data_IF_236730761705
#
_entry.id   IF_236730761705
#
_cell.length_a   1.000
_cell.length_b   1.000
_cell.length_c   1.000
_cell.angle_alpha   90.00
_cell.angle_beta   90.00
_cell.angle_gamma   90.00
#
_symmetry.space_group_name_H-M   'P 1'
#
loop_
_entity.id
_entity.type
_entity.pdbx_description
1 polymer ?
#
# COMPACT_ATOMS: atom_id res chain seq x y z
N UNK A 1 0.78 33.13 -9.64
CA UNK A 1 0.24 32.30 -9.90
C UNK A 1 -0.25 31.18 -8.04
N UNK A 2 0.63 31.87 -7.51
CA UNK A 2 0.90 31.09 -5.86
C UNK A 2 -0.57 30.80 -5.22
N UNK A 3 -1.60 31.70 -5.39
CA UNK A 3 -3.25 32.13 -4.44
C UNK A 3 -3.86 30.90 -5.00
N UNK A 4 -3.97 30.66 -6.22
CA UNK A 4 -4.80 29.32 -6.78
C UNK A 4 -4.83 27.91 -5.99
N UNK A 5 -3.20 27.67 -5.96
CA UNK A 5 -3.34 26.37 -5.21
C UNK A 5 -3.80 26.12 -3.39
N UNK A 6 -3.93 27.49 -3.27
CA UNK A 6 -4.44 27.04 -1.71
C UNK A 6 -5.96 26.94 -1.76
N UNK A 7 -6.86 27.08 -2.47
CA UNK A 7 -8.57 26.99 -2.56
C UNK A 7 -8.63 26.04 -2.75
N UNK A 8 -7.95 25.35 -3.50
CA UNK A 8 -8.54 23.67 -4.29
C UNK A 8 -7.70 22.36 -2.93
N UNK A 9 -6.85 22.67 -2.81
CA UNK A 9 -6.44 22.25 -1.29
C UNK A 9 -7.41 21.90 -0.33
N UNK A 10 -7.50 23.10 0.09
CA UNK A 10 -8.33 23.27 1.24
C UNK A 10 -9.83 22.41 0.80
N UNK A 11 -10.58 22.42 -0.05
CA UNK A 11 -11.57 21.53 -0.60
C UNK A 11 -11.59 19.88 -0.05
N UNK A 12 -10.37 19.48 -0.95
CA UNK A 12 -10.18 18.22 -1.12
C UNK A 12 -9.77 17.80 0.36
N UNK A 13 -9.26 18.37 1.67
CA UNK A 13 -9.09 17.34 2.82
C UNK A 13 -10.26 17.45 3.55
N UNK A 14 -11.46 18.04 3.71
CA UNK A 14 -12.44 18.24 4.41
C UNK A 14 -13.60 16.93 3.67
N UNK A 15 -13.70 16.43 2.54
CA UNK A 15 -14.14 15.55 1.51
C UNK A 15 -13.55 14.20 2.14
N UNK A 16 -11.87 14.06 2.05
CA UNK A 16 -11.53 13.22 2.32
C UNK A 16 -11.49 12.21 3.64
N UNK A 17 -11.63 13.53 4.59
CA UNK A 17 -11.77 13.54 6.20
C UNK A 17 -13.13 12.86 6.22
N UNK A 18 -14.41 12.94 5.82
CA UNK A 18 -15.89 12.72 5.76
C UNK A 18 -15.80 11.87 5.21
N UNK A 19 -15.16 11.26 3.76
CA UNK A 19 -15.07 9.92 3.58
C UNK A 19 -14.55 8.52 4.36
N UNK A 20 -13.17 9.06 4.47
CA UNK A 20 -12.61 8.43 5.96
C UNK A 20 -13.59 7.91 7.33
N UNK A 21 -13.80 9.15 7.40
CA UNK A 21 -15.16 8.78 8.85
C UNK A 21 -16.21 7.94 8.59
N UNK A 22 -16.75 8.20 7.05
CA UNK A 22 -17.48 7.20 7.31
C UNK A 22 -16.95 5.79 7.01
N UNK A 23 -15.86 5.30 6.38
CA UNK A 23 -15.40 4.13 6.32
C UNK A 23 -15.11 3.67 7.75
N UNK A 24 -14.45 4.56 8.58
CA UNK A 24 -13.94 3.72 9.73
C UNK A 24 -15.18 3.90 11.19
N UNK A 25 -16.27 4.21 10.41
CA UNK A 25 -17.66 4.29 11.40
C UNK A 25 -18.44 2.57 10.61
N UNK A 26 -18.55 2.70 9.43
CA UNK A 26 -18.96 1.02 9.00
C UNK A 26 -17.99 0.17 9.21
N UNK A 27 -16.80 0.29 9.35
CA UNK A 27 -15.77 -0.85 9.94
C UNK A 27 -15.94 -1.11 11.40
N UNK A 28 -15.91 0.16 12.67
CA UNK A 28 -16.05 0.05 14.04
C UNK A 28 -17.53 -0.67 14.32
N UNK A 29 -18.85 -0.33 13.61
CA UNK A 29 -19.81 -1.00 13.87
C UNK A 29 -19.61 -2.20 13.75
N UNK A 30 -19.15 -2.95 12.35
CA UNK A 30 -19.25 -4.48 11.56
C UNK A 30 -18.36 -5.16 12.37
N UNK A 31 -17.19 -4.50 13.32
CA UNK A 31 -16.18 -4.66 14.11
C UNK A 31 -16.61 -5.04 15.55
N UNK A 32 -17.79 -4.50 16.05
CA UNK A 32 -18.50 -4.33 17.13
C UNK A 32 -19.59 -5.82 16.95
N UNK A 33 -20.41 -5.78 15.89
CA UNK A 33 -21.42 -7.06 15.97
C UNK A 33 -20.31 -8.42 15.92
N UNK A 34 -19.69 -8.13 14.97
CA UNK A 34 -18.51 -9.73 15.29
C UNK A 34 -17.77 -10.28 16.44
N UNK A 35 -17.57 -8.95 17.07
CA UNK A 35 -16.96 -9.40 18.61
C UNK A 35 -18.20 -9.78 19.22
N UNK A 36 -19.29 -9.46 19.33
CA UNK A 36 -20.38 -9.91 19.95
C UNK A 36 -20.99 -11.39 20.06
N UNK A 37 -20.73 -11.94 18.64
CA UNK A 37 -21.32 -13.08 18.12
C UNK A 37 -19.76 -14.10 18.38
N UNK A 38 -19.01 -13.95 19.39
CA UNK A 38 -18.26 -15.23 19.06
C UNK A 38 -16.98 -15.20 18.46
N UNK A 39 -17.53 -14.83 16.66
CA UNK A 39 -16.44 -14.91 15.86
C UNK A 39 -15.40 -13.66 15.94
N UNK A 40 -14.60 -14.30 17.06
CA UNK A 40 -13.83 -12.84 17.16
C UNK A 40 -12.33 -12.49 15.58
N UNK A 41 -12.81 -11.30 15.29
CA UNK A 41 -12.10 -9.83 14.73
C UNK A 41 -10.81 -9.58 16.24
N UNK A 42 -9.97 -10.01 16.19
CA UNK A 42 -8.83 -9.68 17.61
C UNK A 42 -8.63 -7.69 17.36
N UNK A 43 -8.58 -7.34 18.37
CA UNK A 43 -8.36 -5.91 18.56
C UNK A 43 -7.18 -5.42 17.58
N UNK A 44 -5.81 -6.05 17.74
CA UNK A 44 -5.03 -5.64 16.82
C UNK A 44 -5.31 -5.73 15.06
N UNK A 45 -6.23 -5.92 14.77
CA UNK A 45 -6.98 -5.69 13.51
C UNK A 45 -7.48 -4.61 12.98
N UNK A 46 -8.67 -4.53 14.13
CA UNK A 46 -8.84 -3.02 14.40
C UNK A 46 -7.90 -1.61 14.52
N UNK A 47 -6.87 -1.82 15.20
CA UNK A 47 -5.89 -0.74 15.16
C UNK A 47 -5.25 -1.27 13.59
N UNK A 48 -4.79 -1.79 13.12
CA UNK A 48 -4.12 -1.70 11.73
C UNK A 48 -5.12 -1.31 10.97
N UNK A 49 -6.39 -1.67 10.96
CA UNK A 49 -6.75 -0.89 9.57
C UNK A 49 -6.90 0.94 9.96
N UNK A 50 -7.16 0.92 11.55
CA UNK A 50 -7.22 2.56 11.77
C UNK A 50 -5.63 2.86 11.99
N UNK A 51 -5.06 2.77 11.72
CA UNK A 51 -3.34 3.02 11.76
C UNK A 51 -2.99 3.31 10.08
N UNK A 52 -3.67 2.15 9.29
CA UNK A 52 -3.30 2.15 7.91
C UNK A 52 -4.07 3.53 7.20
N UNK A 53 -5.02 3.85 7.88
CA UNK A 53 -6.33 4.79 7.42
C UNK A 53 -5.87 6.14 7.39
N UNK A 54 -5.46 6.48 8.85
CA UNK A 54 -4.08 7.06 9.32
C UNK A 54 -3.16 7.56 8.92
N UNK A 55 -2.50 6.94 8.32
CA UNK A 55 -1.41 7.10 7.63
C UNK A 55 -1.49 7.33 5.81
N UNK A 56 -3.08 6.79 5.79
CA UNK A 56 -3.33 8.23 4.08
C UNK A 56 -3.62 9.22 4.79
N UNK A 57 -4.66 9.75 5.88
CA UNK A 57 -4.90 10.96 5.99
C UNK A 57 -3.15 11.79 5.94
N UNK A 58 -2.45 11.46 6.94
CA UNK A 58 -1.26 11.80 7.28
C UNK A 58 -0.15 12.45 5.64
N UNK A 59 -0.50 11.17 4.81
CA UNK A 59 0.07 11.41 3.12
C UNK A 59 -0.40 12.29 2.71
N UNK A 60 -1.78 12.39 2.85
CA UNK A 60 -2.32 13.63 1.85
C UNK A 60 -2.76 14.51 2.73
N UNK A 61 -3.12 14.62 3.61
CA UNK A 61 -4.33 15.91 4.36
C UNK A 61 -3.42 16.54 5.02
N UNK A 62 -1.95 16.21 5.57
CA UNK A 62 -1.68 16.80 7.07
C UNK A 62 -0.83 17.65 6.37
N UNK A 63 -0.29 18.54 7.26
CA UNK A 63 1.06 19.59 7.35
C UNK A 63 1.89 18.93 6.56
N UNK A 64 2.29 18.25 6.52
CA UNK A 64 3.82 17.49 6.11
C UNK A 64 3.42 17.41 4.04
N UNK A 65 2.23 17.90 3.87
CA UNK A 65 1.85 17.96 2.27
C UNK A 65 2.38 18.91 1.67
N UNK A 66 2.65 20.07 2.98
CA UNK A 66 2.98 21.47 2.16
C UNK A 66 4.70 21.52 1.76
N UNK A 67 5.27 20.86 2.60
CA UNK A 67 6.53 20.60 2.54
C UNK A 67 6.88 19.51 1.52
N UNK A 68 5.94 18.47 0.97
CA UNK A 68 6.50 17.89 -0.11
C UNK A 68 6.76 18.45 -1.79
N UNK A 69 5.90 19.76 -1.80
CA UNK A 69 6.65 20.48 -2.81
C UNK A 69 8.06 21.52 -2.62
N UNK A 70 8.58 21.51 -1.38
CA UNK A 70 9.75 22.10 -1.36
C UNK A 70 10.85 20.88 -0.66
N UNK A 71 10.38 19.41 -0.18
CA UNK A 71 11.79 18.54 -0.42
C UNK A 71 10.81 17.11 -1.01
N UNK A 72 11.97 16.91 -1.96
CA UNK A 72 11.68 15.45 -2.85
C UNK A 72 11.60 14.28 -1.71
N UNK A 73 12.46 14.14 -0.65
CA UNK A 73 12.11 13.61 0.31
C UNK A 73 11.73 13.20 1.08
N UNK A 74 10.52 14.48 1.32
CA UNK A 74 9.03 14.38 2.09
C UNK A 74 8.08 13.80 0.75
N UNK A 75 8.09 14.43 -0.55
CA UNK A 75 7.66 13.78 -1.33
C UNK A 75 7.77 12.25 -1.45
N UNK A 76 8.58 11.60 -1.25
CA UNK A 76 9.02 10.21 -1.51
C UNK A 76 8.69 9.74 -0.23
N UNK A 77 8.65 10.33 1.28
CA UNK A 77 7.99 9.29 2.49
C UNK A 77 6.69 9.44 1.90
N UNK A 78 6.09 10.60 1.68
CA UNK A 78 4.40 10.13 1.04
C UNK A 78 4.01 8.83 0.44
N UNK A 79 4.60 8.60 -0.69
CA UNK A 79 4.42 7.94 -1.75
C UNK A 79 4.81 6.54 -1.00
N UNK A 80 5.75 6.32 -0.33
CA UNK A 80 6.16 5.06 0.86
C UNK A 80 5.07 4.50 1.71
N UNK A 81 4.63 5.64 2.40
CA UNK A 81 3.34 5.39 3.09
C UNK A 81 2.00 5.06 2.61
N UNK A 82 1.90 5.33 1.20
CA UNK A 82 0.58 5.18 0.45
C UNK A 82 0.87 3.74 -0.32
N UNK A 83 1.99 3.60 -0.74
CA UNK A 83 2.49 1.89 -1.59
C UNK A 83 2.50 0.95 -0.22
N UNK A 84 3.49 1.41 0.55
CA UNK A 84 3.83 0.12 1.54
C UNK A 84 3.56 -0.36 2.38
N UNK A 85 3.14 1.00 3.33
CA UNK A 85 2.84 0.94 4.95
C UNK A 85 1.22 1.04 4.75
N UNK A 86 0.60 1.60 4.52
CA UNK A 86 -1.22 1.89 4.28
C UNK A 86 -1.47 0.79 3.76
N UNK A 87 -1.15 0.03 2.61
CA UNK A 87 -2.12 -1.13 1.90
C UNK A 87 -2.27 -2.06 2.49
N UNK A 88 -0.80 -2.71 2.90
CA UNK A 88 -1.02 -4.18 3.90
C UNK A 88 -1.71 -3.89 5.54
N UNK A 89 -1.42 -2.80 5.92
CA UNK A 89 -2.11 -2.62 7.52
C UNK A 89 -3.69 -2.62 7.62
N UNK A 90 -4.64 -1.99 6.48
CA UNK A 90 -5.97 -1.54 5.57
C UNK A 90 -6.03 -3.67 5.58
N UNK A 91 -5.24 -4.44 4.63
CA UNK A 91 -5.56 -5.39 4.86
C UNK A 91 -5.86 -6.44 5.53
N UNK A 92 -4.48 -6.41 6.73
CA UNK A 92 -4.50 -6.90 7.73
C UNK A 92 -6.12 -6.84 8.69
N UNK A 93 -6.55 -5.47 8.68
CA UNK A 93 -7.46 -5.19 9.41
C UNK A 93 -8.65 -6.16 9.10
N UNK A 94 -8.28 -6.78 8.06
CA UNK A 94 -9.68 -7.76 7.43
C UNK A 94 -10.95 -6.67 7.11
N UNK A 95 -10.76 -5.62 6.24
CA UNK A 95 -12.01 -4.45 6.22
C UNK A 95 -13.36 -5.05 5.36
N UNK A 96 -12.82 -6.42 4.62
CA UNK A 96 -14.51 -6.87 4.11
C UNK A 96 -15.23 -7.85 4.47
N UNK A 97 -14.68 -8.43 5.87
CA UNK A 97 -15.38 -9.00 7.34
C UNK A 97 -15.94 -8.06 7.67
N UNK A 98 -15.59 -7.01 8.07
CA UNK A 98 -15.98 -5.90 8.67
C UNK A 98 -16.88 -5.62 8.64
N UNK A 99 -17.21 -4.62 7.29
CA UNK A 99 -17.56 -3.53 6.52
C UNK A 99 -18.85 -4.60 5.81
N UNK A 100 -19.19 -5.97 5.85
CA UNK A 100 -20.08 -7.29 5.30
C UNK A 100 -21.02 -7.23 6.61
N UNK A 101 -20.84 -6.77 7.40
CA UNK A 101 -21.43 -7.00 9.26
C UNK A 101 -21.92 -5.30 9.65
N UNK A 102 -20.92 -4.17 9.06
CA UNK A 102 -21.35 -2.75 9.27
C UNK A 102 -22.13 -2.18 8.34
N UNK A 103 -22.29 -2.22 7.02
CA UNK A 103 -23.10 -2.06 6.17
C UNK A 103 -25.12 -2.26 6.45
N UNK A 104 -25.37 -1.37 6.35
CA UNK A 104 -27.02 -1.73 6.10
C UNK A 104 -27.68 -3.03 5.10
N UNK A 105 -28.15 -3.53 5.81
CA UNK A 105 -28.75 -5.04 4.53
C UNK A 105 -28.64 -4.70 3.57
N UNK A 106 -30.33 -3.54 3.14
CA UNK A 106 -30.48 -2.78 1.71
C UNK A 106 -29.36 -2.60 0.88
N UNK A 107 -27.78 -1.92 1.54
CA UNK A 107 -26.62 -1.44 0.68
C UNK A 107 -26.00 -2.67 0.39
N UNK A 108 -25.80 -4.03 1.67
CA UNK A 108 -25.12 -4.81 1.07
C UNK A 108 -26.05 -6.04 -0.10
N UNK A 109 -27.58 -5.75 -0.17
CA UNK A 109 -28.04 -6.69 -1.21
C UNK A 109 -28.24 -5.88 -2.68
N UNK A 110 -27.81 -4.79 -2.45
CA UNK A 110 -27.81 -3.88 -3.39
C UNK A 110 -26.19 -4.37 -4.56
N UNK A 111 -25.28 -4.31 -3.14
CA UNK A 111 -23.86 -4.22 -3.66
C UNK A 111 -23.75 -5.87 -4.34
N UNK A 112 -24.15 -6.99 -3.47
CA UNK A 112 -24.00 -8.21 -3.63
C UNK A 112 -23.67 -8.65 -5.22
N UNK A 113 -24.68 -8.37 -6.02
CA UNK A 113 -24.79 -9.02 -7.14
C UNK A 113 -23.36 -8.33 -8.04
N UNK A 114 -22.83 -7.37 -7.88
CA UNK A 114 -22.08 -6.41 -8.45
C UNK A 114 -20.79 -7.18 -8.01
N UNK A 115 -20.43 -8.17 -6.77
CA UNK A 115 -19.26 -8.89 -5.95
C UNK A 115 -19.40 -10.06 -6.23
N UNK A 116 -20.43 -10.49 -6.64
CA UNK A 116 -20.45 -12.13 -6.68
C UNK A 116 -20.79 -12.49 -8.19
N UNK A 117 -21.43 -11.43 -9.15
CA UNK A 117 -21.81 -12.56 -10.38
C UNK A 117 -21.03 -11.71 -11.97
N UNK A 118 -20.36 -10.20 -11.16
CA UNK A 118 -20.80 -9.40 -12.30
C UNK A 118 -19.65 -9.34 -13.37
N UNK A 119 -19.19 -8.39 -13.99
CA UNK A 119 -18.03 -7.42 -14.85
C UNK A 119 -16.90 -7.16 -13.08
N UNK A 120 -17.57 -6.71 -12.60
CA UNK A 120 -16.96 -6.46 -11.50
C UNK A 120 -16.37 -7.56 -10.76
N UNK A 121 -16.87 -8.62 -10.71
CA UNK A 121 -16.06 -9.96 -9.72
C UNK A 121 -15.09 -10.22 -10.90
N UNK A 122 -15.51 -10.13 -12.58
CA UNK A 122 -14.46 -10.58 -13.11
C UNK A 122 -13.06 -9.85 -13.04
N UNK A 123 -13.62 -8.65 -12.81
CA UNK A 123 -12.28 -7.54 -12.92
C UNK A 123 -11.87 -7.81 -11.58
N UNK A 124 -12.51 -7.82 -10.39
CA UNK A 124 -11.91 -8.24 -8.95
C UNK A 124 -10.69 -9.83 -9.30
N UNK A 125 -11.49 -9.97 -9.89
CA UNK A 125 -10.43 -11.62 -9.68
C UNK A 125 -9.52 -11.91 -10.81
N UNK A 126 -9.11 -10.91 -11.62
CA UNK A 126 -8.42 -10.99 -12.83
C UNK A 126 -7.13 -9.60 -12.42
N UNK A 127 -7.20 -8.53 -11.96
CA UNK A 127 -7.02 -7.84 -10.92
C UNK A 127 -5.87 -8.18 -9.61
N UNK A 128 -6.83 -9.26 -9.14
CA UNK A 128 -5.86 -9.89 -7.94
C UNK A 128 -5.14 -10.79 -8.34
N UNK A 129 -5.51 -11.37 -9.50
CA UNK A 129 -3.90 -12.71 -10.05
C UNK A 129 -2.72 -11.76 -9.40
N UNK A 130 -1.84 -12.54 -8.90
CA UNK A 130 -0.46 -12.09 -8.44
C UNK A 130 0.40 -11.58 -9.60
N UNK A 131 0.52 -12.16 -10.66
CA UNK A 131 1.00 -11.97 -11.45
C UNK A 131 0.66 -10.56 -12.45
N UNK A 132 -0.94 -10.08 -12.55
CA UNK A 132 -1.60 -8.66 -13.03
C UNK A 132 -1.15 -7.78 -11.95
N UNK A 133 -1.37 -8.24 -10.17
CA UNK A 133 -1.11 -7.31 -9.21
C UNK A 133 0.45 -6.95 -9.06
N UNK A 134 1.52 -7.82 -9.76
CA UNK A 134 2.71 -7.41 -9.32
C UNK A 134 2.63 -6.65 -10.67
N UNK A 135 2.38 -6.59 -12.08
CA UNK A 135 3.08 -6.15 -13.18
C UNK A 135 2.19 -4.75 -13.00
N UNK A 136 0.94 -4.49 -12.39
CA UNK A 136 0.55 -3.28 -11.91
C UNK A 136 1.19 -2.63 -11.29
N UNK A 137 1.48 -3.11 -10.20
CA UNK A 137 2.28 -1.87 -8.89
C UNK A 137 3.65 -1.34 -9.81
N UNK A 138 4.28 -2.28 -10.34
CA UNK A 138 5.67 -1.88 -10.97
C UNK A 138 5.69 -1.43 -12.09
N UNK A 139 5.02 -1.37 -13.01
CA UNK A 139 4.34 -0.26 -14.28
C UNK A 139 4.17 0.80 -13.48
N UNK A 140 2.82 1.44 -12.57
CA UNK A 140 2.97 2.22 -11.40
C UNK A 140 4.06 2.82 -11.24
N UNK A 141 4.67 2.21 -10.12
CA UNK A 141 5.86 2.47 -9.76
C UNK A 141 7.39 3.44 -10.44
N UNK A 142 7.52 2.36 -11.36
CA UNK A 142 8.39 3.03 -12.73
C UNK A 142 8.00 3.80 -13.42
N UNK A 143 6.82 3.74 -13.84
CA UNK A 143 6.37 4.60 -14.69
C UNK A 143 6.27 6.18 -14.17
N UNK A 144 5.73 6.44 -13.01
CA UNK A 144 5.61 7.61 -12.49
C UNK A 144 6.94 8.12 -12.07
N UNK A 145 8.10 7.46 -11.43
CA UNK A 145 9.25 7.84 -11.01
C UNK A 145 10.59 7.95 -12.62
N UNK A 146 9.76 7.94 -13.35
CA UNK A 146 10.46 8.18 -14.90
C UNK A 146 10.50 9.69 -15.24
N UNK A 147 11.36 10.99 -15.20
CA UNK A 147 11.40 11.99 -14.83
C UNK A 147 10.06 12.87 -15.57
N UNK A 148 10.30 12.91 -16.87
CA UNK A 148 8.95 13.43 -17.63
C UNK A 148 7.55 12.80 -16.75
N UNK A 149 7.02 12.10 -16.67
CA UNK A 149 6.18 11.55 -16.62
C UNK A 149 5.75 12.08 -14.49
N UNK A 150 6.85 12.50 -14.12
CA UNK A 150 6.83 12.38 -12.30
C UNK A 150 6.70 14.23 -12.71
N UNK A 151 7.08 15.22 -13.50
CA UNK A 151 7.18 15.90 -13.92
C UNK A 151 6.23 17.12 -14.37
N UNK A 152 5.25 15.72 -15.49
CA UNK A 152 3.76 15.96 -15.65
C UNK A 152 2.68 15.94 -14.64
N UNK A 153 3.65 14.74 -13.58
CA UNK A 153 2.25 14.86 -12.65
C UNK A 153 2.30 15.72 -11.39
N UNK A 154 3.36 16.84 -11.62
CA UNK A 154 3.24 18.02 -10.74
C UNK A 154 2.87 19.24 -11.54
N UNK A 155 2.67 19.34 -12.90
CA UNK A 155 1.83 20.61 -13.33
C UNK A 155 0.79 20.64 -13.11
N UNK A 156 -0.57 19.77 -12.40
CA UNK A 156 -1.53 20.13 -11.96
C UNK A 156 -1.72 19.26 -10.58
N UNK A 157 -2.74 19.37 -9.47
CA UNK A 157 -2.75 18.52 -8.75
C UNK A 157 -4.15 17.74 -9.22
N UNK A 158 -5.10 17.82 -9.71
CA UNK A 158 -5.60 16.75 -10.49
C UNK A 158 -4.68 15.60 -10.71
N UNK A 159 -3.68 15.67 -11.53
CA UNK A 159 -2.32 14.76 -12.35
C UNK A 159 -1.30 14.37 -10.88
N UNK A 160 -1.51 14.72 -9.74
CA UNK A 160 -0.56 14.48 -8.81
C UNK A 160 -1.89 13.66 -8.06
N UNK A 161 -2.93 13.50 -7.57
CA UNK A 161 -4.14 12.80 -7.01
C UNK A 161 -3.94 11.71 -7.94
N UNK A 162 -3.91 11.52 -9.22
CA UNK A 162 -4.11 10.49 -9.74
C UNK A 162 -2.83 9.47 -9.92
N UNK A 163 -1.90 10.21 -9.61
CA UNK A 163 -0.50 9.40 -9.46
C UNK A 163 -0.67 8.47 -8.13
N UNK A 164 -0.87 9.41 -7.16
CA UNK A 164 -1.21 8.42 -5.45
C UNK A 164 -2.09 7.85 -5.42
N UNK A 165 -3.21 7.86 -6.53
CA UNK A 165 -4.34 7.12 -6.36
C UNK A 165 -3.80 5.72 -7.47
N UNK A 166 -2.87 5.98 -8.17
CA UNK A 166 -2.28 4.84 -9.52
C UNK A 166 -1.45 4.05 -8.36
N UNK A 167 -0.48 4.85 -7.21
CA UNK A 167 -0.01 4.27 -5.95
C UNK A 167 -0.45 3.31 -5.36
N UNK A 168 -1.91 3.81 -4.87
CA UNK A 168 -2.41 3.22 -3.76
C UNK A 168 -3.27 1.59 -4.54
N UNK A 169 -3.65 2.22 -5.14
CA UNK A 169 -4.35 1.16 -5.37
C UNK A 169 -3.83 0.12 -6.41
N UNK A 170 -2.59 0.27 -7.28
CA UNK A 170 -1.73 -0.70 -7.31
C UNK A 170 -1.38 -1.34 -6.65
N UNK A 171 -1.06 -0.84 -5.19
CA UNK A 171 -0.16 -1.33 -4.25
C UNK A 171 -1.49 -2.49 -3.01
N UNK A 172 -2.52 -2.22 -2.95
CA UNK A 172 -3.60 -2.87 -2.44
C UNK A 172 -4.04 -4.40 -3.32
N UNK A 173 -3.67 -4.23 -4.71
CA UNK A 173 -3.70 -5.35 -5.22
C UNK A 173 -2.78 -5.96 -5.22
N UNK A 174 -1.09 -5.46 -4.89
CA UNK A 174 -0.21 -5.89 -4.82
C UNK A 174 -0.46 -7.03 -3.52
N UNK A 175 -0.65 -6.57 -2.72
CA UNK A 175 -0.22 -7.12 -0.94
C UNK A 175 -1.99 -7.81 -1.22
N UNK A 176 -2.74 -7.97 -1.90
CA UNK A 176 -3.65 -9.01 -1.22
C UNK A 176 -3.59 -10.30 -1.62
N UNK A 177 -2.39 -10.74 -2.98
CA UNK A 177 -2.38 -12.47 -2.47
C UNK A 177 -1.37 -12.88 -1.24
N UNK A 178 -0.37 -11.65 -0.55
CA UNK A 178 0.43 -12.03 0.51
C UNK A 178 -0.31 -11.73 1.86
N UNK A 179 -0.89 -11.01 1.65
CA UNK A 179 -1.97 -10.76 3.41
C UNK A 179 -3.79 -12.29 3.45
N UNK A 180 -4.30 -11.96 1.83
CA UNK A 180 -5.01 -12.98 2.02
C UNK A 180 -4.77 -14.08 1.30
N UNK A 181 -4.23 -15.11 1.46
CA UNK A 181 -3.93 -16.15 0.91
C UNK A 181 -5.52 -17.24 1.29
N UNK A 182 -6.06 -17.15 -0.27
CA UNK A 182 -6.95 -17.87 -0.01
C UNK A 182 -6.84 -19.08 1.02
N UNK A 183 -8.11 -19.48 1.71
CA UNK A 183 -8.05 -20.46 2.72
C UNK A 183 -7.26 -22.07 1.96
N UNK A 184 -7.61 -22.24 0.78
CA UNK A 184 -6.89 -23.02 0.12
C UNK A 184 -5.36 -22.68 -1.19
N UNK A 185 -5.06 -22.15 -0.62
CA UNK A 185 -3.67 -21.67 -1.04
C UNK A 185 -2.90 -22.77 -0.76
N UNK A 186 -2.33 -23.58 -1.32
CA UNK A 186 -1.15 -24.98 -1.54
C UNK A 186 -0.18 -24.10 -0.73
N UNK A 187 0.67 -25.25 -0.39
CA UNK A 187 1.55 -24.29 0.50
C UNK A 187 2.84 -24.65 -0.89
N UNK A 188 2.42 -24.89 -2.02
CA UNK A 188 3.34 -24.51 -3.17
C UNK A 188 2.79 -22.98 -3.49
N UNK A 189 1.68 -22.72 -3.30
CA UNK A 189 1.53 -21.19 -3.74
C UNK A 189 2.26 -20.26 -2.75
N UNK A 190 2.54 -20.43 -1.46
CA UNK A 190 2.74 -19.45 -0.56
C UNK A 190 4.83 -19.63 -0.90
N UNK A 191 5.27 -20.61 -1.61
CA UNK A 191 6.70 -20.39 -1.67
C UNK A 191 6.69 -19.36 -3.25
N UNK A 192 5.53 -19.24 -3.27
CA UNK A 192 5.62 -18.60 -4.86
C UNK A 192 5.73 -17.01 -4.79
N UNK A 193 5.39 -16.61 -3.04
CA UNK A 193 5.24 -15.45 -2.73
C UNK A 193 6.71 -14.37 -2.48
N UNK A 194 7.87 -15.68 -1.97
CA UNK A 194 9.56 -15.32 -1.88
C UNK A 194 9.86 -14.38 -3.06
N UNK A 195 9.50 -15.33 -4.55
CA UNK A 195 9.95 -14.53 -5.53
C UNK A 195 9.05 -13.10 -5.97
N UNK A 196 7.87 -13.47 -5.46
CA UNK A 196 7.21 -12.37 -5.79
C UNK A 196 7.53 -11.00 -5.30
N UNK A 197 7.81 -11.13 -4.08
CA UNK A 197 8.33 -10.04 -3.05
C UNK A 197 9.63 -9.72 -3.47
N UNK A 198 10.85 -10.47 -3.55
CA UNK A 198 12.42 -10.21 -3.72
C UNK A 198 12.38 -9.42 -5.59
N UNK A 199 11.83 -10.23 -6.34
CA UNK A 199 11.37 -9.15 -7.35
C UNK A 199 10.80 -7.85 -7.44
N UNK A 200 10.13 -7.63 -7.05
CA UNK A 200 9.78 -6.34 -6.50
C UNK A 200 10.32 -5.56 -5.92
N UNK A 201 11.21 -6.12 -4.69
CA UNK A 201 12.61 -5.41 -4.01
C UNK A 201 13.86 -4.95 -4.89
N UNK A 202 13.66 -5.98 -6.14
CA UNK A 202 14.95 -5.25 -7.02
C UNK A 202 14.17 -4.37 -8.01
N UNK A 203 13.22 -4.24 -8.00
CA UNK A 203 12.93 -3.03 -8.91
C UNK A 203 12.60 -1.75 -7.88
N UNK A 204 12.49 -2.25 -6.57
CA UNK A 204 12.90 -0.81 -5.91
C UNK A 204 14.05 -0.21 -5.53
N UNK A 205 15.35 -1.16 -5.40
CA UNK A 205 16.04 -0.97 -5.54
C UNK A 205 17.34 -0.41 -6.67
N UNK A 206 16.57 -0.44 -8.05
CA UNK A 206 16.92 -0.10 -9.07
C UNK A 206 16.30 1.18 -9.33
N UNK A 207 14.72 1.56 -9.09
CA UNK A 207 14.45 3.23 -9.27
C UNK A 207 15.24 3.83 -8.12
N UNK A 208 15.57 3.36 -6.98
CA UNK A 208 16.02 3.74 -5.59
C UNK A 208 17.95 4.10 -6.16
N UNK A 209 18.68 3.32 -6.92
CA UNK A 209 19.74 3.41 -7.02
C UNK A 209 19.85 4.56 -8.02
N UNK A 210 18.81 4.36 -8.91
CA UNK A 210 19.23 5.11 -10.56
C UNK A 210 18.76 6.87 -9.92
N UNK A 211 17.85 7.18 -8.73
CA UNK A 211 17.82 8.54 -7.92
C UNK A 211 19.07 9.05 -7.20
N UNK A 212 19.32 7.82 -6.18
CA UNK A 212 21.10 8.04 -5.59
C UNK A 212 22.51 8.43 -6.52
N UNK A 213 22.40 7.92 -7.88
CA UNK A 213 23.73 7.99 -8.25
C UNK A 213 23.30 8.50 -9.58
N UNK A 214 22.57 9.10 -9.92
CA UNK A 214 22.43 9.74 -11.38
C UNK A 214 23.88 11.41 -11.58
N UNK A 215 24.01 11.05 -10.36
CA UNK A 215 25.49 12.01 -10.41
C UNK A 215 24.32 13.78 -10.87
N UNK A 216 23.12 13.80 -11.36
CA UNK A 216 22.53 15.30 -11.79
C UNK A 216 21.10 15.21 -11.12
N UNK A 217 20.64 16.07 -10.96
CA UNK A 217 19.16 16.62 -10.66
C UNK A 217 17.94 15.88 -11.82
N UNK A 218 17.50 15.18 -11.08
CA UNK A 218 16.56 14.19 -12.31
C UNK A 218 15.13 14.95 -12.30
N UNK A 219 14.71 15.64 -11.56
CA UNK A 219 13.64 16.43 -11.32
C UNK A 219 14.06 18.42 -11.05
N UNK A 220 13.47 18.57 -12.02
CA UNK A 220 13.80 20.24 -12.46
C UNK A 220 13.28 21.03 -11.38
N UNK A 221 12.21 20.48 -11.48
CA UNK A 221 10.68 21.46 -10.76
C UNK A 221 11.26 21.72 -8.72
N UNK A 222 12.30 20.43 -8.36
CA UNK A 222 12.73 20.56 -7.32
C UNK A 222 14.30 21.58 -7.51
N UNK A 223 14.67 21.52 -8.41
CA UNK A 223 15.64 22.38 -8.43
C UNK A 223 15.65 24.40 -8.20
N UNK A 224 14.32 24.88 -8.53
CA UNK A 224 14.38 26.62 -8.45
C UNK A 224 13.57 26.77 -6.92
N UNK A 225 13.29 25.98 -6.19
CA UNK A 225 12.62 25.82 -4.93
C UNK A 225 13.63 26.63 -3.28
N UNK A 226 13.93 27.67 -2.79
CA UNK A 226 14.56 27.59 -1.83
C UNK A 226 13.93 26.45 -0.54
N UNK A 227 14.82 25.88 0.13
CA UNK A 227 14.96 24.92 0.53
C UNK A 227 14.99 25.02 2.17
N UNK A 228 14.80 24.49 2.97
CA UNK A 228 14.76 24.72 4.72
C UNK A 228 16.37 23.79 4.99
N UNK A 229 16.93 24.38 6.21
CA UNK A 229 17.84 23.50 5.93
C UNK A 229 19.45 23.39 5.40
N UNK A 230 19.49 24.29 4.13
CA UNK A 230 20.55 25.01 3.52
C UNK A 230 20.99 23.73 2.54
N UNK A 231 19.91 22.36 2.64
CA UNK A 231 20.28 21.50 1.40
C UNK A 231 20.34 21.77 0.01
N UNK A 232 21.34 21.53 -0.71
CA UNK A 232 20.98 21.42 -2.46
C UNK A 232 20.16 20.38 -2.89
N UNK A 233 19.28 20.72 -4.03
CA UNK A 233 18.50 19.82 -4.74
C UNK A 233 19.02 18.22 -4.72
N UNK A 234 20.32 18.12 -5.59
CA UNK A 234 21.22 17.14 -5.72
C UNK A 234 21.14 16.30 -4.35
N UNK A 235 21.65 16.82 -3.34
CA UNK A 235 21.69 15.80 -1.57
C UNK A 235 19.74 15.62 -1.19
N UNK A 236 19.06 16.20 -1.67
CA UNK A 236 18.08 16.16 -0.99
C UNK A 236 17.10 14.94 -1.83
N UNK A 237 17.73 14.81 -3.46
CA UNK A 237 17.16 13.63 -4.30
C UNK A 237 17.99 12.71 -4.04
N UNK A 238 19.38 12.63 -3.31
CA UNK A 238 20.24 11.12 -2.84
C UNK A 238 19.33 10.82 -1.82
N UNK A 239 19.23 11.91 -0.87
CA UNK A 239 18.57 11.25 0.79
C UNK A 239 16.88 10.74 -0.01
N UNK A 240 16.04 11.54 -0.35
CA UNK A 240 15.55 10.27 -1.05
C UNK A 240 15.08 9.42 -1.90
N UNK A 241 16.10 9.15 -2.64
CA UNK A 241 16.75 7.99 -3.41
C UNK A 241 16.83 6.84 -2.12
N UNK A 242 18.06 7.01 -1.28
CA UNK A 242 18.10 6.34 -0.47
C UNK A 242 17.46 5.73 0.54
N UNK A 243 16.54 6.63 1.26
CA UNK A 243 15.12 6.37 1.95
C UNK A 243 14.51 5.60 1.18
N UNK A 244 14.21 5.85 0.30
CA UNK A 244 13.09 4.68 -1.18
C UNK A 244 13.89 3.31 -1.21
N UNK A 245 15.10 3.39 -0.84
CA UNK A 245 16.04 2.21 -0.89
C UNK A 245 15.87 1.27 -0.05
N UNK A 246 16.53 2.13 1.18
CA UNK A 246 16.49 1.24 2.82
C UNK A 246 15.27 1.17 3.58
N UNK A 247 13.91 2.11 3.25
CA UNK A 247 12.13 1.57 3.98
C UNK A 247 11.89 0.74 2.89
N UNK A 248 11.68 0.97 1.51
CA UNK A 248 11.19 0.49 0.85
C UNK A 248 11.71 -1.41 0.60
N UNK A 249 13.15 -1.96 0.59
CA UNK A 249 13.52 -2.91 0.94
C UNK A 249 13.44 -3.70 2.33
N UNK A 250 12.80 -3.03 3.64
CA UNK A 250 12.80 -3.28 4.58
C UNK A 250 11.05 -4.07 4.25
N UNK A 251 10.40 -3.37 3.80
CA UNK A 251 8.92 -3.71 3.49
C UNK A 251 8.78 -5.13 2.35
N UNK A 252 9.36 -5.34 1.95
CA UNK A 252 9.59 -6.14 1.08
C UNK A 252 9.92 -7.58 1.79
N UNK A 253 11.29 -7.27 2.24
CA UNK A 253 12.55 -8.62 2.70
C UNK A 253 11.65 -9.21 4.08
N UNK A 254 11.11 -7.84 5.22
CA UNK A 254 10.54 -8.31 6.28
C UNK A 254 9.65 -9.56 6.00
N UNK A 255 8.00 -9.46 5.20
CA UNK A 255 7.19 -10.08 5.49
C UNK A 255 7.69 -11.67 4.05
N UNK A 256 9.19 -11.65 3.36
CA UNK A 256 9.74 -12.54 2.92
C UNK A 256 10.26 -13.42 3.97
N UNK A 257 11.36 -12.95 4.23
CA UNK A 257 11.81 -13.70 5.68
C UNK A 257 10.21 -14.21 6.60
N UNK A 258 9.61 -13.56 6.80
CA UNK A 258 8.75 -13.78 7.69
C UNK A 258 7.66 -15.20 7.23
N UNK A 259 7.57 -15.32 5.74
CA UNK A 259 6.78 -16.40 5.03
C UNK A 259 8.31 -17.58 5.12
N UNK A 260 9.33 -17.58 4.93
CA UNK A 260 9.91 -18.34 5.14
C UNK A 260 10.18 -19.09 6.24
N UNK A 261 10.21 -18.46 7.53
CA UNK A 261 10.41 -18.73 8.68
C UNK A 261 9.11 -19.90 8.81
N UNK A 262 8.13 -19.15 8.64
CA UNK A 262 6.32 -19.93 8.48
C UNK A 262 6.85 -21.54 7.69
N UNK A 263 7.07 -21.39 6.49
CA UNK A 263 7.46 -22.49 5.61
C UNK A 263 8.31 -23.78 6.19
N UNK A 264 9.49 -23.31 6.86
CA UNK A 264 10.63 -24.29 7.13
C UNK A 264 9.63 -24.57 9.01
N UNK A 265 8.78 -23.97 9.83
CA UNK A 265 8.49 -24.46 11.02
C UNK A 265 7.06 -25.41 10.77
N UNK A 266 6.77 -25.39 9.95
CA UNK A 266 5.71 -26.71 9.36
C UNK A 266 6.59 -28.13 9.62
N UNK A 267 5.79 -28.62 10.51
CA UNK A 267 6.43 -29.90 10.40
C UNK A 267 5.73 -30.76 9.49
N UNK A 268 7.38 -31.54 9.03
CA UNK A 268 6.61 -32.01 7.39
C UNK A 268 5.91 -33.61 8.09
N UNK A 269 5.31 -34.18 7.17
CA UNK A 269 4.22 -34.91 7.50
C UNK A 269 4.73 -36.47 7.84
N UNK A 270 6.41 -36.71 7.04
CA UNK A 270 6.92 -37.72 7.23
C UNK A 270 7.84 -37.55 8.72
N UNK A 271 8.00 -36.48 9.50
CA UNK A 271 8.59 -36.56 10.68
C UNK A 271 7.48 -36.92 11.82
N UNK A 272 5.99 -36.80 11.81
CA UNK A 272 4.80 -37.40 12.73
C UNK A 272 5.12 -38.52 12.17
N UNK A 273 5.21 -39.11 10.84
CA UNK A 273 4.52 -40.86 10.90
C UNK A 273 6.14 -41.45 11.13
N UNK A 274 7.59 -41.24 11.55
CA UNK A 274 8.54 -41.59 11.97
C UNK A 274 8.37 -41.41 13.71
N UNK A 275 7.79 -40.50 14.19
CA UNK A 275 7.74 -40.35 15.56
C UNK A 275 6.30 -41.28 16.39
N UNK A 276 5.33 -41.55 15.28
CA UNK A 276 4.44 -42.49 15.86
C UNK A 276 4.68 -43.78 15.48
N UNK A 277 5.43 -44.47 14.92
CA UNK A 277 6.32 -45.50 13.97
C UNK A 277 7.13 -45.80 15.28
N UNK A 278 7.66 -45.15 16.01
CA UNK A 278 8.62 -45.43 16.92
C UNK A 278 8.17 -46.00 18.62
N UNK A 279 6.82 -45.79 18.36
CA UNK A 279 6.20 -46.49 19.24
C UNK A 279 5.11 -47.10 19.98
N UNK A 280 5.21 -47.92 18.43
CA UNK A 280 4.16 -49.28 18.44
C UNK A 280 5.52 -50.43 18.36
#
# INVERSE_FOLDING_TARGET
MRHLHHTASESFGPLLLALMLIFVFVYIRGWISLRSNHSVLPVWRACSFLVGLLLIWIALASPLSALDHELLTVHMVKHLLLMTVAPPLIWLGDPVRAWSRGLPRFVIRLLRPLFTTGILHRAGRFLTRPRVAWLAMNAAYIGWHIPRAYEFALTSENWHNFEHACFFFSNLMFWWPIIRPWRNASEQSRWMLIPYLLLADVVNTGVSAFLCFSGRLLYPSYGEIPRPFGLSALNDQVAAGAFMWVCGSMVYLIPAVAIVAQLLAVPRPDAIRAQNGSQS
#
